data_IF_955321748890
#
_entry.id   IF_955321748890
#
_cell.length_a   1.000
_cell.length_b   1.000
_cell.length_c   1.000
_cell.angle_alpha   90.00
_cell.angle_beta   90.00
_cell.angle_gamma   90.00
#
_symmetry.space_group_name_H-M   'P 1'
#
loop_
_entity.id
_entity.type
_entity.pdbx_description
1 polymer ?
#
# COMPACT_ATOMS: atom_id res chain seq x y z
N UNK A 1 16.90 -66.50 -39.98
CA UNK A 1 16.73 -65.43 -39.13
C UNK A 1 15.40 -64.56 -38.25
N UNK A 2 15.00 -65.17 -37.39
CA UNK A 2 15.33 -64.34 -36.18
C UNK A 2 14.60 -62.63 -36.47
N UNK A 3 13.78 -62.13 -35.90
CA UNK A 3 12.79 -61.86 -35.05
C UNK A 3 12.04 -61.07 -35.30
N UNK A 4 10.45 -61.18 -35.11
CA UNK A 4 9.57 -60.80 -34.07
C UNK A 4 9.68 -59.48 -33.75
N UNK A 5 8.40 -58.77 -33.39
CA UNK A 5 7.46 -58.40 -32.91
C UNK A 5 6.76 -57.30 -33.68
N UNK A 6 5.28 -57.51 -33.97
CA UNK A 6 4.23 -57.59 -32.81
C UNK A 6 3.73 -56.26 -32.10
N UNK A 7 2.58 -55.87 -32.24
CA UNK A 7 1.69 -55.83 -32.06
C UNK A 7 0.68 -54.32 -32.03
N UNK A 8 0.08 -53.93 -33.03
CA UNK A 8 -1.93 -53.65 -32.80
C UNK A 8 -1.99 -53.04 -31.81
N UNK A 9 -2.74 -51.82 -32.10
CA UNK A 9 -3.98 -51.36 -32.18
C UNK A 9 -4.57 -51.82 -30.63
N UNK A 10 -5.16 -50.54 -29.88
CA UNK A 10 -6.64 -50.46 -29.95
C UNK A 10 -6.89 -48.66 -28.98
N UNK A 11 -8.13 -48.24 -30.05
CA UNK A 11 -8.36 -47.26 -29.43
C UNK A 11 -8.92 -47.33 -27.92
N UNK A 12 -9.03 -46.16 -27.11
CA UNK A 12 -9.92 -45.83 -26.19
C UNK A 12 -9.98 -44.27 -25.93
N UNK A 13 -10.99 -43.71 -26.98
CA UNK A 13 -11.37 -42.69 -26.01
C UNK A 13 -12.25 -42.71 -25.01
N UNK A 14 -11.94 -41.79 -24.36
CA UNK A 14 -12.64 -42.01 -22.91
C UNK A 14 -11.94 -40.51 -21.95
N UNK A 15 -12.88 -39.12 -22.13
CA UNK A 15 -12.76 -38.10 -20.94
C UNK A 15 -11.87 -37.92 -19.93
N UNK A 16 -10.59 -37.06 -20.77
CA UNK A 16 -10.16 -35.76 -20.07
C UNK A 16 -11.30 -34.93 -19.96
N UNK A 17 -12.39 -35.04 -19.02
CA UNK A 17 -12.53 -34.04 -18.46
C UNK A 17 -11.65 -32.92 -17.73
N UNK A 18 -11.22 -32.05 -18.97
CA UNK A 18 -10.63 -30.68 -18.57
C UNK A 18 -11.44 -30.38 -17.65
N UNK A 19 -11.19 -30.20 -16.17
CA UNK A 19 -11.94 -29.04 -15.43
C UNK A 19 -11.65 -27.70 -16.72
N UNK A 20 -13.58 -27.50 -16.97
CA UNK A 20 -13.28 -25.74 -17.23
C UNK A 20 -12.23 -24.89 -16.26
N UNK A 21 -11.35 -24.65 -16.80
CA UNK A 21 -10.78 -24.16 -15.99
C UNK A 21 -11.22 -22.34 -16.09
N UNK A 22 -11.92 -22.70 -15.11
CA UNK A 22 -12.86 -21.38 -14.55
C UNK A 22 -11.43 -20.06 -14.41
N UNK A 23 -12.63 -19.07 -15.66
CA UNK A 23 -12.09 -17.63 -15.81
C UNK A 23 -10.55 -17.46 -15.19
N UNK A 24 -9.57 -17.62 -16.63
CA UNK A 24 -8.07 -16.85 -15.75
C UNK A 24 -8.33 -15.45 -15.30
N UNK A 25 -7.77 -15.47 -14.02
CA UNK A 25 -7.94 -14.28 -13.06
C UNK A 25 -7.69 -13.24 -14.06
N UNK A 26 -8.93 -11.96 -14.37
CA UNK A 26 -8.90 -10.91 -15.13
C UNK A 26 -8.59 -10.10 -14.31
N UNK A 27 -7.63 -9.15 -14.08
CA UNK A 27 -7.63 -8.08 -13.84
C UNK A 27 -8.38 -6.76 -14.16
N UNK A 28 -8.72 -6.40 -15.15
CA UNK A 28 -9.84 -6.06 -15.53
C UNK A 28 -11.38 -6.02 -15.07
N UNK A 29 -11.59 -6.75 -14.46
CA UNK A 29 -12.47 -7.36 -13.35
C UNK A 29 -12.41 -7.09 -11.57
N UNK A 30 -10.88 -7.60 -11.17
CA UNK A 30 -11.16 -8.40 -10.01
C UNK A 30 -9.92 -7.54 -9.32
N UNK A 31 -9.06 -6.89 -9.93
CA UNK A 31 -7.73 -6.13 -9.89
C UNK A 31 -8.12 -5.07 -8.20
N UNK A 32 -7.22 -4.89 -7.47
CA UNK A 32 -7.79 -4.27 -6.23
C UNK A 32 -6.49 -3.50 -5.57
N UNK A 33 -6.51 -2.91 -4.70
CA UNK A 33 -5.50 -2.55 -3.80
C UNK A 33 -4.33 -1.81 -4.22
N UNK A 34 -3.18 -1.81 -4.89
CA UNK A 34 -1.94 -1.51 -5.69
C UNK A 34 -1.90 -2.50 -6.83
N UNK A 35 -0.97 -1.67 -7.55
CA UNK A 35 0.37 -2.21 -8.62
C UNK A 35 1.34 -1.96 -8.51
N UNK A 36 2.29 -2.93 -8.76
CA UNK A 36 3.63 -2.07 -9.31
C UNK A 36 3.78 -2.21 -11.21
N UNK A 37 4.14 -1.34 -11.31
CA UNK A 37 4.75 -1.06 -13.17
C UNK A 37 6.19 -1.96 -13.71
N UNK A 38 6.14 -2.49 -14.05
CA UNK A 38 7.54 -3.31 -14.58
C UNK A 38 8.00 -2.34 -16.09
N UNK A 39 9.13 -2.24 -15.92
CA UNK A 39 9.33 -1.34 -17.32
C UNK A 39 9.09 -1.54 -18.65
N UNK A 40 8.36 -2.80 -19.23
CA UNK A 40 7.75 -3.36 -19.67
C UNK A 40 6.64 -3.16 -19.88
N UNK A 41 5.92 -2.21 -19.61
CA UNK A 41 4.57 -1.58 -19.02
C UNK A 41 3.67 -2.74 -18.14
N UNK A 42 3.83 -3.64 -18.46
CA UNK A 42 3.16 -5.18 -17.69
C UNK A 42 3.01 -4.98 -15.85
N UNK A 43 1.77 -4.66 -15.31
CA UNK A 43 1.17 -4.79 -13.86
C UNK A 43 1.12 -5.90 -13.49
N UNK A 44 1.53 -5.78 -11.98
CA UNK A 44 1.84 -6.98 -10.97
C UNK A 44 1.14 -6.75 -9.84
N UNK A 45 -0.10 -7.00 -9.87
CA UNK A 45 -0.95 -7.44 -8.53
C UNK A 45 -1.17 -8.48 -7.76
N UNK A 46 -0.98 -8.22 -6.46
CA UNK A 46 -1.26 -9.42 -5.17
C UNK A 46 -3.00 -9.65 -5.56
N UNK A 47 -3.17 -11.37 -5.64
CA UNK A 47 -4.37 -11.50 -5.67
C UNK A 47 -4.50 -12.63 -4.26
N UNK A 48 -5.23 -11.64 -3.39
CA UNK A 48 -5.76 -12.45 -2.14
C UNK A 48 -6.06 -13.70 -1.91
N UNK A 49 -6.71 -14.12 -2.89
CA UNK A 49 -7.19 -15.66 -2.76
C UNK A 49 -6.78 -16.56 -3.81
N UNK A 50 -5.73 -16.41 -4.56
CA UNK A 50 -4.71 -17.19 -4.38
C UNK A 50 -3.39 -17.00 -3.94
N UNK A 51 -2.79 -15.93 -2.94
CA UNK A 51 -1.95 -15.78 -2.26
C UNK A 51 -0.65 -15.59 -2.95
N UNK A 52 -1.17 -14.69 -4.36
CA UNK A 52 0.28 -14.67 -5.77
C UNK A 52 0.22 -13.38 -5.81
N UNK A 53 1.65 -13.17 -6.42
CA UNK A 53 1.56 -12.04 -7.21
C UNK A 53 0.84 -12.71 -8.42
N UNK A 54 0.30 -11.74 -9.68
CA UNK A 54 -0.38 -11.68 -11.08
C UNK A 54 0.61 -10.98 -11.75
N UNK A 55 1.27 -10.93 -12.79
CA UNK A 55 1.92 -10.30 -13.61
C UNK A 55 1.34 -10.25 -15.03
N UNK A 56 0.47 -9.37 -15.56
CA UNK A 56 -0.23 -8.99 -16.42
C UNK A 56 -0.22 -8.07 -17.27
N UNK A 57 -0.31 -7.82 -18.26
CA UNK A 57 -0.25 -6.79 -19.90
C UNK A 57 -1.43 -6.89 -19.99
N UNK A 58 -1.93 -5.57 -20.54
CA UNK A 58 -3.03 -4.95 -21.71
C UNK A 58 -3.06 -5.66 -23.14
N UNK A 59 -3.84 -6.56 -23.47
CA UNK A 59 -3.60 -7.04 -24.60
C UNK A 59 -2.99 -8.48 -24.99
N UNK A 60 -2.01 -8.89 -23.94
CA UNK A 60 -1.36 -10.17 -23.72
C UNK A 60 -1.82 -10.58 -22.53
N UNK A 61 -2.89 -10.27 -22.07
CA UNK A 61 -3.03 -11.31 -20.48
C UNK A 61 -2.25 -11.24 -19.55
N UNK A 62 -2.26 -12.65 -19.09
CA UNK A 62 -1.52 -12.93 -17.43
C UNK A 62 -0.59 -13.93 -18.08
N UNK A 63 0.61 -12.93 -17.78
CA UNK A 63 2.49 -13.58 -18.03
C UNK A 63 3.10 -14.19 -17.25
N UNK A 64 2.52 -14.34 -15.91
CA UNK A 64 3.27 -14.97 -14.84
C UNK A 64 2.61 -14.72 -13.37
N UNK A 65 2.54 -15.82 -12.68
CA UNK A 65 1.72 -15.99 -11.14
C UNK A 65 2.87 -16.71 -10.66
N UNK A 66 3.47 -15.53 -9.32
CA UNK A 66 4.13 -15.95 -8.37
C UNK A 66 3.59 -16.34 -7.30
N UNK A 67 3.48 -17.43 -6.66
CA UNK A 67 3.20 -17.91 -5.09
C UNK A 67 3.80 -17.41 -4.80
N UNK A 68 3.22 -16.70 -2.93
CA UNK A 68 3.59 -15.69 -2.51
C UNK A 68 3.26 -16.35 -0.72
N UNK A 69 4.44 -16.72 0.27
CA UNK A 69 4.35 -17.56 1.99
C UNK A 69 4.52 -15.65 2.64
N UNK A 70 2.80 -15.62 3.09
CA UNK A 70 2.82 -13.98 3.70
C UNK A 70 2.81 -14.72 5.10
N UNK A 71 4.24 -13.54 5.89
CA UNK A 71 4.40 -13.81 7.20
C UNK A 71 2.78 -13.83 8.19
N UNK A 72 3.00 -15.07 8.90
CA UNK A 72 1.47 -15.06 9.91
C UNK A 72 1.71 -13.76 11.34
N UNK A 73 0.72 -13.19 11.51
CA UNK A 73 0.60 -12.01 12.37
C UNK A 73 -0.21 -12.47 13.46
N UNK A 74 0.67 -12.28 14.28
CA UNK A 74 -0.28 -13.23 15.78
C UNK A 74 0.17 -11.32 16.36
N UNK A 75 -1.58 -11.31 16.28
CA UNK A 75 -2.19 -9.70 16.96
C UNK A 75 -1.89 -10.46 18.40
N UNK A 76 -1.18 -9.32 19.69
CA UNK A 76 -1.04 -9.43 20.89
C UNK A 76 -2.45 -9.58 21.20
N UNK A 77 -3.33 -10.40 22.37
CA UNK A 77 -4.10 -10.62 22.66
C UNK A 77 -4.40 -9.50 23.11
N UNK A 78 -5.77 -9.11 23.61
CA UNK A 78 -6.54 -8.31 24.27
C UNK A 78 -5.66 -8.06 25.90
N UNK A 79 -4.49 -7.04 26.58
CA UNK A 79 -4.82 -7.54 28.03
C UNK A 79 -5.73 -7.16 28.16
N UNK A 80 -6.29 -8.41 29.29
CA UNK A 80 -7.27 -9.19 30.39
C UNK A 80 -7.75 -7.20 30.50
N UNK A 81 -8.80 -6.53 30.41
CA UNK A 81 -9.40 -5.38 31.61
C UNK A 81 -9.12 -5.63 32.91
N UNK A 82 -8.16 -4.54 33.09
CA UNK A 82 -7.93 -4.89 34.65
C UNK A 82 -9.92 -4.61 35.25
N UNK A 83 -10.13 -5.92 35.83
CA UNK A 83 -11.09 -5.39 36.59
C UNK A 83 -11.54 -4.46 37.30
N UNK A 84 -12.91 -3.84 36.63
CA UNK A 84 -13.19 -2.68 37.39
C UNK A 84 -13.63 -2.83 38.46
N UNK A 85 -13.04 -1.99 39.55
CA UNK A 85 -12.92 -2.02 40.86
C UNK A 85 -14.46 -1.43 41.12
N UNK A 86 -14.96 -2.33 41.62
CA UNK A 86 -16.80 -2.02 42.24
C UNK A 86 -16.20 -0.82 42.58
N UNK A 87 -17.05 0.70 42.33
CA UNK A 87 -17.11 1.66 43.22
C UNK A 87 -17.49 1.33 44.90
N UNK A 88 -17.02 2.11 45.68
CA UNK A 88 -17.61 1.79 47.26
C UNK A 88 -19.39 2.38 47.20
N UNK A 89 -20.25 1.73 47.38
CA UNK A 89 -21.34 2.10 47.89
C UNK A 89 -21.39 2.93 48.51
N UNK A 90 -21.86 4.19 47.89
CA UNK A 90 -21.85 5.33 48.46
C UNK A 90 -22.79 5.29 48.99
N UNK A 91 -23.12 5.30 50.71
CA UNK A 91 -24.01 5.06 51.29
C UNK A 91 -24.78 7.05 51.43
N UNK A 92 -26.41 6.92 50.91
CA UNK A 92 -26.14 8.25 51.13
C UNK A 92 -26.61 8.54 52.46
N UNK A 93 -26.47 9.87 53.02
CA UNK A 93 -27.12 10.66 54.07
C UNK A 93 -28.26 10.28 54.85
N UNK A 94 -29.22 9.50 53.83
CA UNK A 94 -30.92 9.31 54.71
C UNK A 94 -30.72 8.10 54.70
N UNK A 95 -29.29 7.01 54.31
CA UNK A 95 -29.37 5.87 55.04
C UNK A 95 -28.73 5.95 56.49
N UNK A 96 -28.13 6.61 56.24
CA UNK A 96 -27.33 7.29 57.68
C UNK A 96 -28.27 7.84 58.65
N UNK A 97 -29.33 8.60 58.76
CA UNK A 97 -30.49 8.98 59.20
C UNK A 97 -31.30 7.56 59.45
N UNK A 98 -31.46 6.88 58.88
CA UNK A 98 -32.40 5.58 59.11
C UNK A 98 -31.84 5.02 60.04
N UNK A 99 -30.54 4.74 60.17
CA UNK A 99 -29.80 3.78 61.26
C UNK A 99 -29.92 4.36 62.83
N UNK A 100 -29.59 5.88 62.08
CA UNK A 100 -29.72 6.25 64.25
C UNK A 100 -31.02 6.25 64.53
N UNK A 101 -32.41 6.58 63.66
CA UNK A 101 -33.49 6.40 64.31
C UNK A 101 -34.24 4.77 64.41
N UNK A 102 -33.96 3.85 63.44
CA UNK A 102 -34.80 2.67 63.94
C UNK A 102 -33.70 1.65 64.29
N UNK A 103 -32.22 1.94 64.58
CA UNK A 103 -31.58 0.84 64.65
C UNK A 103 -31.19 -0.24 63.57
N UNK A 104 -29.96 -0.75 63.63
CA UNK A 104 -29.16 -1.83 63.16
C UNK A 104 -30.06 -3.10 62.61
N UNK A 105 -30.93 -3.71 61.90
CA UNK A 105 -30.96 -5.33 61.89
C UNK A 105 -30.00 -6.07 61.85
N UNK A 106 -29.53 -6.98 63.10
CA UNK A 106 -28.63 -7.50 63.58
C UNK A 106 -29.19 -9.55 62.61
N UNK A 107 -28.56 -9.41 61.31
CA UNK A 107 -28.89 -10.71 60.65
C UNK A 107 -28.28 -10.89 59.47
N UNK A 108 -27.09 -11.12 59.07
CA UNK A 108 -26.80 -12.02 57.50
C UNK A 108 -25.27 -11.88 57.37
N UNK A 109 -24.26 -12.23 58.51
CA UNK A 109 -23.77 -13.30 58.65
C UNK A 109 -23.61 -14.74 57.49
N UNK A 110 -22.09 -14.09 56.67
CA UNK A 110 -21.42 -15.42 56.17
C UNK A 110 -22.52 -16.41 55.95
N UNK A 111 -22.18 -16.80 54.67
CA UNK A 111 -22.35 -17.85 53.61
C UNK A 111 -20.93 -18.29 52.57
N UNK A 112 -20.07 -19.51 52.46
CA UNK A 112 -19.15 -19.97 52.19
C UNK A 112 -18.76 -19.77 50.49
N UNK A 113 -17.54 -19.77 50.33
CA UNK A 113 -16.69 -20.03 49.63
C UNK A 113 -17.48 -21.07 48.22
N UNK A 114 -18.26 -20.60 47.24
CA UNK A 114 -18.31 -21.88 46.09
C UNK A 114 -17.94 -21.32 45.10
N UNK A 115 -16.50 -22.64 44.69
CA UNK A 115 -15.94 -23.06 43.64
C UNK A 115 -15.34 -22.15 42.57
N UNK A 116 -14.48 -21.82 42.53
CA UNK A 116 -13.63 -21.45 41.29
C UNK A 116 -14.00 -21.77 40.22
N UNK A 117 -13.98 -20.95 39.26
CA UNK A 117 -14.46 -21.20 37.56
C UNK A 117 -13.47 -21.85 37.18
N UNK A 118 -13.53 -22.92 36.22
CA UNK A 118 -12.80 -23.41 35.31
C UNK A 118 -11.90 -22.36 34.40
N UNK A 119 -10.49 -22.49 34.32
CA UNK A 119 -10.10 -21.54 33.47
C UNK A 119 -10.60 -22.08 32.50
N UNK A 120 -11.34 -20.97 31.76
CA UNK A 120 -11.73 -21.09 30.01
C UNK A 120 -10.38 -20.88 29.33
N UNK A 121 -9.86 -21.74 29.17
CA UNK A 121 -8.42 -21.66 28.07
C UNK A 121 -8.90 -20.02 27.25
N UNK A 122 -8.50 -19.06 26.67
CA UNK A 122 -8.62 -17.94 26.40
C UNK A 122 -8.60 -18.32 24.42
N UNK A 123 -9.46 -18.17 24.12
CA UNK A 123 -9.60 -18.42 22.61
C UNK A 123 -8.32 -17.88 21.95
N UNK A 124 -7.21 -19.13 21.48
CA UNK A 124 -6.44 -18.62 20.95
C UNK A 124 -6.21 -17.32 19.53
N UNK A 125 -5.13 -16.31 19.95
CA UNK A 125 -5.55 -15.20 18.77
C UNK A 125 -5.87 -15.73 17.45
N UNK A 126 -6.93 -15.37 16.66
CA UNK A 126 -7.00 -15.37 16.01
C UNK A 126 -6.04 -14.91 15.09
N UNK A 127 -5.11 -15.65 14.23
CA UNK A 127 -4.18 -15.74 13.26
C UNK A 127 -4.56 -14.91 12.14
N UNK A 128 -4.33 -13.52 11.68
CA UNK A 128 -4.45 -12.96 10.96
C UNK A 128 -3.48 -12.86 9.88
N UNK A 129 -3.54 -12.96 8.37
CA UNK A 129 -2.66 -12.84 7.95
C UNK A 129 -2.25 -11.35 7.29
N UNK A 130 -0.95 -11.21 7.18
CA UNK A 130 -0.99 -9.94 6.83
C UNK A 130 -1.09 -9.68 5.29
N UNK A 131 -2.18 -9.07 5.12
CA UNK A 131 -1.94 -8.35 3.27
C UNK A 131 -1.15 -7.00 2.97
N UNK A 132 -0.64 -7.45 1.94
CA UNK A 132 0.00 -6.89 1.57
C UNK A 132 -0.28 -5.35 1.35
N UNK A 133 0.25 -4.21 1.27
CA UNK A 133 0.33 -2.77 1.37
C UNK A 133 1.13 -2.54 0.24
N UNK A 134 2.47 -2.82 -0.34
CA UNK A 134 3.08 -2.35 -1.63
C UNK A 134 3.91 -3.50 -1.74
N UNK A 135 4.61 -3.50 -2.92
CA UNK A 135 5.60 -4.26 -3.61
C UNK A 135 5.90 -3.83 -4.49
N UNK A 136 7.41 -3.83 -4.64
CA UNK A 136 8.35 -4.10 -6.03
C UNK A 136 9.32 -4.94 -6.04
N UNK A 137 9.32 -4.91 -7.51
CA UNK A 137 10.53 -6.27 -8.26
C UNK A 137 11.41 -5.84 -8.28
N UNK A 138 12.73 -6.05 -8.01
CA UNK A 138 14.24 -5.45 -8.14
C UNK A 138 14.67 -6.34 -9.72
N UNK A 139 16.10 -5.86 -9.69
CA UNK A 139 16.58 -6.07 -10.98
C UNK A 139 17.46 -7.82 -11.06
N UNK A 140 17.12 -8.44 -9.30
CA UNK A 140 17.56 -10.06 -9.61
C UNK A 140 16.47 -10.67 -9.59
N UNK A 141 14.70 -10.05 -10.14
CA UNK A 141 13.87 -10.16 -9.84
C UNK A 141 13.32 -10.95 -8.33
N UNK A 142 13.67 -10.54 -7.38
CA UNK A 142 12.85 -10.60 -5.85
C UNK A 142 12.44 -9.46 -5.99
N UNK A 143 11.17 -9.95 -4.79
CA UNK A 143 10.03 -9.05 -5.10
C UNK A 143 10.29 -8.54 -3.17
N UNK A 144 10.25 -6.84 -2.92
CA UNK A 144 10.39 -6.04 -2.06
C UNK A 144 8.85 -6.07 -1.19
N UNK A 145 8.61 -6.47 -0.20
CA UNK A 145 6.86 -6.29 -0.05
C UNK A 145 6.43 -5.72 1.61
N UNK A 146 5.99 -4.58 1.70
CA UNK A 146 5.26 -4.84 3.16
C UNK A 146 4.34 -4.94 3.33
N UNK A 147 4.54 -5.50 4.68
CA UNK A 147 3.34 -6.73 5.02
C UNK A 147 3.12 -6.33 6.55
N UNK A 148 2.21 -5.41 7.37
CA UNK A 148 2.38 -5.41 8.95
C UNK A 148 3.44 -4.54 9.31
N UNK A 149 3.76 -3.66 9.01
CA UNK A 149 4.99 -2.86 9.23
C UNK A 149 5.93 -3.50 9.14
N UNK A 150 6.33 -4.69 8.25
CA UNK A 150 7.54 -5.21 8.11
C UNK A 150 8.07 -4.88 6.47
N UNK A 151 9.26 -4.56 5.88
CA UNK A 151 9.61 -5.20 4.71
C UNK A 151 10.61 -6.79 4.38
N UNK A 152 9.52 -7.74 4.23
CA UNK A 152 9.79 -8.87 3.42
C UNK A 152 10.31 -8.82 2.76
N UNK A 153 11.35 -9.48 2.14
CA UNK A 153 12.25 -10.17 0.62
C UNK A 153 11.65 -11.34 0.23
N UNK A 154 10.87 -11.94 -0.70
CA UNK A 154 10.66 -12.87 -1.22
C UNK A 154 11.86 -13.25 -2.81
N UNK A 155 12.74 -14.40 -2.92
CA UNK A 155 13.24 -14.91 -3.88
C UNK A 155 12.23 -14.79 -5.15
N UNK A 156 12.68 -14.95 -6.28
CA UNK A 156 12.07 -15.50 -7.52
C UNK A 156 11.44 -15.95 -7.21
N UNK A 157 11.37 -17.13 -6.62
CA UNK A 157 10.58 -18.23 -6.48
C UNK A 157 9.39 -18.30 -4.96
N UNK A 158 9.65 -17.46 -4.71
CA UNK A 158 8.42 -17.13 -3.43
C UNK A 158 8.73 -17.24 -2.40
N UNK A 159 10.02 -17.57 -2.49
CA UNK A 159 10.12 -18.00 -0.82
C UNK A 159 10.65 -16.96 0.31
N UNK A 160 10.72 -16.69 0.99
CA UNK A 160 11.21 -15.39 2.24
C UNK A 160 12.39 -15.92 2.15
N UNK A 161 13.38 -14.53 1.54
CA UNK A 161 14.83 -14.81 2.05
C UNK A 161 15.29 -13.53 3.36
N UNK A 162 14.67 -12.83 3.39
CA UNK A 162 14.61 -11.42 4.72
C UNK A 162 13.30 -10.89 4.97
N UNK A 163 12.99 -10.47 6.31
CA UNK A 163 11.98 -9.65 6.93
C UNK A 163 12.14 -8.84 7.74
N UNK A 164 12.53 -7.49 7.60
CA UNK A 164 13.11 -6.24 8.19
C UNK A 164 12.16 -5.50 9.05
N UNK A 165 12.10 -5.34 10.25
CA UNK A 165 10.83 -4.63 10.76
C UNK A 165 10.97 -2.68 10.07
N UNK A 166 10.05 -1.88 9.83
CA UNK A 166 10.21 -0.68 9.54
C UNK A 166 10.06 0.07 10.52
N UNK A 167 10.44 1.07 10.57
CA UNK A 167 10.74 2.66 11.56
C UNK A 167 9.33 3.17 11.49
N UNK A 168 8.28 3.08 10.33
CA UNK A 168 6.82 4.15 10.61
C UNK A 168 6.75 3.39 9.39
N UNK A 169 4.78 3.19 8.75
CA UNK A 169 3.99 3.08 7.85
C UNK A 169 4.89 3.58 6.62
N UNK A 170 4.20 2.67 5.29
CA UNK A 170 4.89 3.26 4.16
C UNK A 170 3.91 4.04 3.76
N UNK A 171 4.57 4.95 2.77
CA UNK A 171 3.79 5.80 2.00
C UNK A 171 3.60 5.54 0.68
N UNK A 172 5.09 5.39 0.15
CA UNK A 172 5.55 5.08 -1.36
C UNK A 172 6.81 4.26 -1.72
N UNK A 173 6.59 3.23 -2.56
CA UNK A 173 8.13 2.34 -2.70
C UNK A 173 8.18 2.24 -4.12
N UNK A 174 9.33 2.50 -4.39
CA UNK A 174 10.10 2.17 -6.21
C UNK A 174 11.45 1.86 -5.95
N UNK A 175 11.57 1.32 -7.24
CA UNK A 175 13.46 0.10 -7.03
C UNK A 175 13.85 1.00 -8.30
N UNK A 176 14.96 1.74 -7.65
CA UNK A 176 15.53 2.95 -8.01
C UNK A 176 17.22 1.99 -8.07
N UNK A 177 18.33 2.80 -9.46
CA UNK A 177 19.50 2.50 -9.91
C UNK A 177 20.21 2.16 -8.20
N UNK A 178 20.87 0.48 -7.91
CA UNK A 178 21.10 -0.13 -7.58
C UNK A 178 20.34 0.05 -5.49
N UNK A 179 19.34 0.24 -5.64
CA UNK A 179 18.56 0.24 -4.20
C UNK A 179 16.58 0.20 -4.13
N UNK A 180 16.69 0.08 -3.39
CA UNK A 180 14.97 0.30 -2.92
C UNK A 180 14.65 1.16 -2.22
N UNK A 181 13.62 2.40 -2.80
CA UNK A 181 13.17 3.54 -2.17
C UNK A 181 12.36 3.36 -1.47
N UNK A 182 11.89 3.69 -0.14
CA UNK A 182 11.07 3.94 0.79
C UNK A 182 10.74 5.18 1.25
N UNK A 183 9.52 5.40 0.79
CA UNK A 183 9.09 6.87 1.12
C UNK A 183 7.95 6.23 2.36
N UNK A 184 8.27 7.35 3.70
CA UNK A 184 7.12 6.78 4.57
C UNK A 184 6.33 8.06 5.00
N UNK A 185 5.09 7.27 5.46
CA UNK A 185 4.18 8.38 6.11
C UNK A 185 4.01 9.38 6.89
N UNK A 186 4.88 10.27 6.45
CA UNK A 186 5.28 11.54 7.91
C UNK A 186 4.48 12.98 7.30
N UNK A 187 4.15 13.77 7.97
CA UNK A 187 4.09 15.22 7.88
C UNK A 187 4.92 15.84 6.46
N UNK A 188 6.31 15.88 7.01
CA UNK A 188 7.42 16.32 5.74
C UNK A 188 7.66 14.79 4.99
N UNK A 189 8.37 15.07 3.72
CA UNK A 189 9.09 13.81 3.31
C UNK A 189 9.99 13.02 3.86
N UNK A 190 9.94 12.09 4.06
CA UNK A 190 11.29 11.08 5.04
C UNK A 190 11.28 9.67 4.29
N UNK A 191 12.24 9.96 3.46
CA UNK A 191 12.65 8.57 2.67
C UNK A 191 14.25 7.86 2.86
N UNK A 192 14.01 6.62 2.53
CA UNK A 192 15.36 5.95 3.09
C UNK A 192 15.72 5.07 1.30
N UNK A 193 16.65 4.95 0.95
CA UNK A 193 17.14 4.58 0.09
C UNK A 193 17.84 3.16 0.40
N UNK A 194 17.77 2.16 0.23
CA UNK A 194 18.14 0.56 0.53
C UNK A 194 18.46 -0.26 0.04
N UNK A 195 19.95 -0.60 -0.01
CA UNK A 195 20.75 -1.39 -0.47
C UNK A 195 19.99 -2.75 -0.76
N UNK A 196 20.36 -3.46 -1.99
CA UNK A 196 19.40 -4.61 -2.30
C UNK A 196 20.12 -5.75 -1.89
N UNK A 197 21.56 -5.88 -1.60
CA UNK A 197 22.18 -7.06 -0.97
C UNK A 197 21.48 -7.11 0.34
N UNK A 198 21.31 -6.13 1.23
CA UNK A 198 21.68 -6.25 2.93
C UNK A 198 20.21 -5.88 3.53
N UNK A 199 19.76 -5.28 2.22
CA UNK A 199 18.22 -4.19 2.86
C UNK A 199 18.58 -3.21 3.70
N UNK A 200 20.35 -2.79 4.09
CA UNK A 200 20.69 -1.72 4.85
C UNK A 200 20.31 -0.51 4.53
N UNK A 201 20.09 0.64 5.15
CA UNK A 201 19.77 1.79 4.58
C UNK A 201 21.78 2.47 4.21
N UNK A 202 21.56 2.88 3.27
CA UNK A 202 22.34 3.73 2.28
C UNK A 202 22.68 4.93 2.57
N UNK A 203 21.40 5.67 2.86
CA UNK A 203 20.89 7.37 2.65
C UNK A 203 19.43 7.23 3.15
N UNK A 204 19.35 8.51 4.01
CA UNK A 204 18.17 8.59 4.38
C UNK A 204 18.04 10.51 3.93
N UNK A 205 16.44 11.06 3.44
CA UNK A 205 16.13 12.45 3.08
C UNK A 205 15.03 12.44 4.13
N UNK A 206 15.23 13.83 4.87
CA UNK A 206 14.11 14.00 6.19
C UNK A 206 14.29 14.39 7.14
N UNK A 207 13.72 14.45 8.26
CA UNK A 207 14.40 14.44 9.62
C UNK A 207 13.31 12.77 9.91
N UNK A 208 14.18 12.14 10.20
CA UNK A 208 13.94 11.05 11.00
C UNK A 208 13.39 10.57 12.18
N UNK A 209 13.19 11.84 13.18
CA UNK A 209 12.23 11.96 13.95
C UNK A 209 11.03 11.46 13.89
N UNK A 210 10.68 12.19 12.68
CA UNK A 210 8.93 12.18 12.29
C UNK A 210 9.04 10.47 12.18
N UNK A 211 9.83 9.75 12.05
CA UNK A 211 9.70 8.50 12.14
C UNK A 211 8.84 7.78 13.27
N UNK A 212 9.37 8.44 14.11
CA UNK A 212 9.05 7.79 15.97
C UNK A 212 7.25 7.87 16.20
N UNK A 213 7.35 9.52 15.37
CA UNK A 213 5.88 10.18 15.67
C UNK A 213 4.89 9.58 15.32
N UNK A 214 5.68 9.20 13.20
CA UNK A 214 4.92 8.60 12.70
C UNK A 214 4.09 6.97 12.90
N UNK A 215 5.15 6.27 13.71
CA UNK A 215 5.12 4.87 13.89
C UNK A 215 4.01 5.39 15.23
N UNK A 216 3.94 5.84 16.32
CA UNK A 216 3.42 6.39 17.37
C UNK A 216 1.90 6.88 16.81
N UNK A 217 1.95 7.18 15.80
CA UNK A 217 0.18 7.94 15.02
C UNK A 217 0.58 8.30 13.45
N UNK A 218 0.19 7.09 12.90
CA UNK A 218 0.44 7.15 11.83
C UNK A 218 -0.83 7.89 11.23
N UNK A 219 -0.30 8.73 10.48
CA UNK A 219 -0.77 9.47 9.60
C UNK A 219 -2.07 8.50 8.85
N UNK A 220 -3.34 8.82 8.46
CA UNK A 220 -4.45 8.09 7.82
C UNK A 220 -4.22 8.58 6.22
N UNK A 221 -3.80 9.61 5.93
CA UNK A 221 -3.72 10.07 4.29
C UNK A 221 -1.96 10.10 4.02
N UNK A 222 -2.00 10.12 2.72
CA UNK A 222 -0.77 10.52 1.94
C UNK A 222 -0.66 11.53 1.89
N UNK A 223 0.79 12.14 2.16
CA UNK A 223 0.42 13.98 1.90
C UNK A 223 2.50 13.54 1.16
N UNK A 224 2.97 12.77 0.79
CA UNK A 224 4.37 12.98 0.01
C UNK A 224 4.00 11.79 -0.75
N UNK A 225 5.19 12.22 -2.27
CA UNK A 225 5.06 11.03 -3.07
C UNK A 225 6.54 10.91 -3.62
N UNK A 226 6.74 10.04 -4.91
CA UNK A 226 7.42 10.06 -5.09
C UNK A 226 8.09 9.29 -6.35
N UNK A 227 8.02 9.75 -7.50
CA UNK A 227 8.55 9.12 -8.55
C UNK A 227 9.72 9.04 -9.52
N UNK A 228 10.35 8.35 -9.82
CA UNK A 228 11.75 8.58 -10.59
C UNK A 228 11.80 8.51 -12.11
N UNK A 229 12.86 9.60 -11.94
CA UNK A 229 13.16 9.99 -13.73
C UNK A 229 13.60 8.54 -14.22
N UNK A 230 14.09 8.57 -15.68
CA UNK A 230 14.67 7.40 -16.48
C UNK A 230 16.07 7.46 -16.06
N UNK A 231 16.75 8.56 -15.81
CA UNK A 231 17.95 8.03 -15.31
C UNK A 231 18.47 7.93 -13.54
N UNK A 232 17.45 7.28 -13.51
CA UNK A 232 17.19 7.25 -11.86
C UNK A 232 16.74 8.27 -10.72
N UNK A 233 16.80 9.68 -11.07
CA UNK A 233 17.04 10.84 -10.19
C UNK A 233 15.53 10.40 -9.78
N UNK A 234 15.40 10.92 -8.36
CA UNK A 234 14.27 10.73 -7.63
C UNK A 234 13.76 12.02 -7.63
N UNK A 235 12.23 12.09 -7.93
CA UNK A 235 11.44 13.62 -7.97
C UNK A 235 10.41 13.19 -6.41
N UNK A 236 10.52 14.13 -5.72
CA UNK A 236 9.63 14.22 -3.95
C UNK A 236 8.53 15.34 -4.34
N UNK A 237 7.36 14.62 -4.45
CA UNK A 237 6.78 15.58 -4.23
C UNK A 237 5.95 15.75 -2.66
N UNK A 238 5.71 17.17 -1.84
CA UNK A 238 5.63 17.17 -0.33
C UNK A 238 4.56 17.68 -0.68
N UNK A 239 3.68 17.23 0.34
CA UNK A 239 2.52 17.87 0.73
C UNK A 239 1.17 18.62 -0.30
N UNK A 240 1.12 19.61 -0.35
CA UNK A 240 0.18 20.56 -0.89
C UNK A 240 1.27 21.12 -2.54
N UNK A 241 2.46 20.87 -2.11
CA UNK A 241 3.32 21.40 -3.53
C UNK A 241 3.28 21.14 -4.79
N UNK A 242 2.75 21.73 -5.73
CA UNK A 242 2.88 21.14 -7.32
C UNK A 242 4.52 21.71 -7.71
N UNK A 243 5.37 21.22 -6.97
CA UNK A 243 7.30 21.60 -7.18
C UNK A 243 7.84 20.33 -6.83
N UNK A 244 8.66 19.91 -7.30
CA UNK A 244 9.53 18.64 -6.80
C UNK A 244 10.92 18.83 -6.38
N UNK A 245 11.49 18.12 -5.02
CA UNK A 245 12.84 17.79 -4.37
C UNK A 245 13.29 17.13 -5.66
N UNK A 246 14.24 17.47 -5.78
CA UNK A 246 15.25 16.50 -7.14
C UNK A 246 16.41 15.82 -5.87
N UNK A 247 16.77 14.28 -5.51
CA UNK A 247 17.56 13.98 -5.50
C UNK A 247 18.09 13.21 -6.20
N UNK A 248 19.58 13.42 -6.26
CA UNK A 248 20.36 12.29 -6.91
C UNK A 248 20.57 10.85 -6.66
N UNK A 249 20.46 9.90 -7.04
CA UNK A 249 20.03 8.44 -6.38
C UNK A 249 21.55 8.01 -5.92
N UNK A 250 22.56 8.57 -6.95
CA UNK A 250 23.81 7.93 -5.92
C UNK A 250 24.57 8.59 -4.43
N UNK A 251 24.49 9.98 -4.86
CA UNK A 251 24.74 10.89 -3.86
C UNK A 251 23.81 11.44 -2.75
N UNK A 252 22.62 10.93 -3.15
CA UNK A 252 21.52 11.12 -1.96
C UNK A 252 21.18 12.65 -1.77
N UNK A 253 20.93 12.71 -0.61
CA UNK A 253 20.14 14.01 -0.17
C UNK A 253 21.45 15.34 -0.07
N UNK A 254 22.54 14.96 -0.57
CA UNK A 254 23.92 16.19 0.06
C UNK A 254 23.38 17.70 -0.54
N UNK A 255 23.09 17.54 -1.78
CA UNK A 255 22.69 19.07 -2.82
C UNK A 255 21.40 18.78 -3.14
N UNK A 256 20.41 18.84 -2.37
CA UNK A 256 18.66 18.59 -2.64
C UNK A 256 18.27 19.89 -4.37
N UNK A 257 18.10 19.12 -5.34
CA UNK A 257 17.62 20.32 -6.30
C UNK A 257 16.45 20.71 -6.24
N UNK A 258 15.79 21.09 -7.18
CA UNK A 258 14.05 21.83 -6.59
C UNK A 258 13.51 21.93 -8.55
N UNK A 259 12.96 21.52 -8.73
CA UNK A 259 11.93 21.51 -10.54
C UNK A 259 10.62 22.32 -9.70
N UNK A 260 10.52 23.53 -10.28
CA UNK A 260 9.61 23.65 -10.83
C UNK A 260 8.74 23.60 -12.26
N UNK A 261 7.32 24.41 -11.96
CA UNK A 261 6.26 24.25 -13.11
C UNK A 261 5.78 25.66 -13.49
N UNK A 262 5.64 25.49 -14.62
CA UNK A 262 4.75 26.39 -15.14
C UNK A 262 3.65 26.00 -15.83
N UNK A 263 1.96 26.72 -15.43
CA UNK A 263 1.10 26.26 -16.02
C UNK A 263 0.32 27.57 -16.85
N UNK A 264 0.27 27.56 -18.32
CA UNK A 264 -0.31 28.62 -18.55
C UNK A 264 0.88 29.80 -18.76
N UNK A 265 2.30 29.52 -18.43
CA UNK A 265 2.78 30.51 -18.26
C UNK A 265 2.75 31.11 -16.57
N UNK A 266 2.76 30.98 -16.06
CA UNK A 266 2.50 31.28 -14.52
C UNK A 266 2.80 30.20 -13.52
N UNK A 267 3.22 30.07 -12.37
CA UNK A 267 3.40 29.24 -11.52
C UNK A 267 2.03 28.80 -10.68
N UNK A 268 1.70 27.79 -10.74
CA UNK A 268 0.50 27.14 -10.18
C UNK A 268 0.44 27.30 -8.76
N UNK A 269 -0.48 27.40 -8.39
CA UNK A 269 -0.68 27.56 -6.71
C UNK A 269 -0.85 26.48 -6.16
N UNK A 270 -0.85 26.16 -4.91
CA UNK A 270 -0.62 25.24 -4.46
C UNK A 270 -2.23 24.24 -4.23
N UNK A 271 -1.69 22.72 -4.17
CA UNK A 271 -3.16 22.21 -3.91
C UNK A 271 -3.62 22.02 -2.91
N UNK A 272 -4.96 21.78 -2.46
CA UNK A 272 -5.64 21.65 -1.10
C UNK A 272 -5.68 20.34 -0.92
N UNK A 273 -5.28 19.59 0.25
CA UNK A 273 -5.56 18.60 0.36
C UNK A 273 -6.13 18.44 2.19
N UNK A 274 -6.44 17.31 1.73
CA UNK A 274 -8.20 17.15 3.25
C UNK A 274 -8.06 15.29 3.45
N UNK A 275 -9.20 15.28 3.40
CA UNK A 275 -9.45 14.03 3.76
C UNK A 275 -8.82 12.77 2.73
N UNK A 276 -8.62 13.35 1.52
CA UNK A 276 -7.65 12.11 0.98
C UNK A 276 -6.38 11.91 0.30
N UNK A 277 -5.95 13.24 0.97
CA UNK A 277 -4.28 13.15 0.79
C UNK A 277 -4.09 13.47 -0.55
N UNK A 278 -2.47 13.13 -1.46
CA UNK A 278 -2.18 13.27 -2.48
C UNK A 278 -2.29 11.91 -3.41
N UNK A 279 -2.72 12.05 -4.72
CA UNK A 279 -2.90 10.93 -5.16
C UNK A 279 -1.57 10.33 -5.70
N UNK A 280 -1.23 9.30 -6.24
CA UNK A 280 0.11 8.73 -6.68
C UNK A 280 0.44 9.56 -7.58
N UNK A 281 2.30 9.38 -8.16
CA UNK A 281 2.84 9.72 -9.10
C UNK A 281 3.23 8.68 -9.83
N UNK A 282 3.47 8.82 -10.78
CA UNK A 282 3.91 7.77 -11.72
C UNK A 282 4.62 7.99 -12.73
N UNK A 283 5.65 7.87 -13.26
CA UNK A 283 6.99 8.61 -14.55
C UNK A 283 6.42 7.40 -15.39
N UNK A 284 6.34 8.49 -16.88
CA UNK A 284 5.97 7.74 -17.95
C UNK A 284 7.34 7.14 -18.63
N UNK A 285 7.27 5.80 -18.80
CA UNK A 285 8.66 5.27 -19.41
C UNK A 285 9.25 5.65 -20.58
N UNK A 286 10.49 5.79 -20.84
CA UNK A 286 10.64 6.47 -22.14
C UNK A 286 10.18 8.04 -22.23
N UNK A 287 10.18 8.83 -21.46
CA UNK A 287 9.61 10.28 -21.55
C UNK A 287 9.80 11.08 -20.20
N UNK A 288 10.60 12.00 -20.37
CA UNK A 288 10.82 13.26 -19.30
C UNK A 288 9.48 13.30 -18.49
N UNK A 289 8.51 12.84 -18.11
CA UNK A 289 6.73 13.13 -17.77
C UNK A 289 6.80 12.52 -16.41
N UNK A 290 6.47 12.78 -15.53
CA UNK A 290 5.24 12.48 -14.24
C UNK A 290 3.87 12.83 -14.44
N UNK A 291 3.36 11.57 -14.00
CA UNK A 291 1.78 11.91 -13.99
C UNK A 291 1.20 12.04 -12.70
N UNK A 292 0.62 13.05 -11.88
CA UNK A 292 -0.15 13.01 -11.21
C UNK A 292 -1.26 12.88 -10.93
N UNK A 293 -2.49 12.51 -10.07
CA UNK A 293 -3.94 12.46 -9.90
C UNK A 293 -4.41 14.00 -9.04
N UNK A 294 -5.37 14.37 -8.90
CA UNK A 294 -6.19 14.79 -8.38
C UNK A 294 -7.35 14.85 -8.51
N UNK A 295 -8.27 15.39 -7.45
CA UNK A 295 -10.15 15.88 -7.63
C UNK A 295 -9.86 17.59 -8.07
N UNK A 296 -10.83 17.72 -8.58
CA UNK A 296 -11.23 19.35 -9.06
C UNK A 296 -11.14 20.10 -7.57
N UNK A 297 -11.49 19.53 -6.72
CA UNK A 297 -11.35 20.40 -5.28
C UNK A 297 -9.90 20.59 -5.08
N UNK A 298 -9.13 19.61 -5.23
CA UNK A 298 -7.90 19.96 -5.07
C UNK A 298 -6.66 21.01 -5.66
N UNK A 299 -7.39 21.16 -6.86
CA UNK A 299 -6.64 21.87 -7.51
C UNK A 299 -6.93 23.28 -7.93
N UNK A 300 -8.26 23.70 -7.58
CA UNK A 300 -8.81 25.28 -7.78
C UNK A 300 -8.22 26.54 -8.14
N UNK A 301 -7.07 26.27 -7.58
CA UNK A 301 -6.35 27.43 -6.81
C UNK A 301 -4.49 27.39 -8.16
N UNK A 302 -5.18 26.27 -8.68
CA UNK A 302 -3.54 25.56 -9.48
C UNK A 302 -3.75 25.86 -10.93
N UNK A 303 -4.75 26.59 -11.36
CA UNK A 303 -5.07 26.99 -12.98
C UNK A 303 -5.40 25.71 -13.55
N UNK A 304 -6.63 24.23 -12.83
CA UNK A 304 -7.25 23.32 -13.40
C UNK A 304 -8.49 23.98 -13.57
N UNK A 305 -8.30 23.33 -15.67
CA UNK A 305 -10.25 23.34 -16.00
C UNK A 305 -10.68 22.93 -14.72
N UNK A 306 -12.09 23.08 -14.78
CA UNK A 306 -13.50 22.71 -14.36
C UNK A 306 -13.85 20.92 -15.09
N UNK A 307 -13.59 20.42 -14.21
CA UNK A 307 -14.02 18.99 -14.15
C UNK A 307 -15.06 18.26 -13.33
N UNK A 308 -15.68 17.78 -13.69
CA UNK A 308 -16.68 16.43 -12.87
C UNK A 308 -15.79 15.20 -12.27
N UNK A 309 -14.57 15.18 -12.35
CA UNK A 309 -14.20 13.87 -12.08
C UNK A 309 -12.76 13.91 -12.15
N UNK A 310 -12.26 12.75 -12.01
CA UNK A 310 -10.52 13.39 -11.78
C UNK A 310 -9.67 14.05 -12.68
N UNK A 311 -8.66 14.78 -12.47
CA UNK A 311 -7.80 15.27 -13.44
C UNK A 311 -6.51 14.65 -13.03
N UNK A 312 -5.65 14.73 -14.76
CA UNK A 312 -4.27 14.69 -14.52
C UNK A 312 -3.10 15.47 -14.42
N UNK A 313 -2.27 15.58 -13.93
CA UNK A 313 -1.61 16.73 -13.49
C UNK A 313 -0.01 15.95 -14.54
N UNK A 314 0.01 16.62 -15.79
CA UNK A 314 1.04 16.20 -16.48
C UNK A 314 2.36 16.94 -16.37
N UNK A 315 3.69 16.25 -15.40
CA UNK A 315 4.69 17.29 -15.37
C UNK A 315 5.63 16.89 -16.67
N UNK A 316 5.95 17.54 -17.17
CA UNK A 316 6.82 17.37 -18.36
C UNK A 316 8.03 18.55 -17.57
N UNK A 317 9.13 17.39 -17.10
CA UNK A 317 10.27 17.41 -16.54
C UNK A 317 11.61 18.27 -17.62
N UNK A 318 11.34 18.56 -19.05
CA UNK A 318 12.26 18.97 -20.00
C UNK A 318 11.81 20.25 -19.98
N UNK A 319 10.75 20.21 -19.74
CA UNK A 319 10.07 22.16 -20.38
C UNK A 319 9.51 22.93 -19.12
N UNK A 320 9.64 21.74 -17.78
CA UNK A 320 9.26 22.88 -17.22
C UNK A 320 7.65 23.10 -17.02
N UNK A 321 6.86 22.15 -17.31
CA UNK A 321 5.42 22.30 -17.87
C UNK A 321 4.62 22.23 -16.96
N UNK A 322 3.74 22.39 -16.47
CA UNK A 322 2.45 21.57 -15.95
C UNK A 322 0.96 21.71 -16.93
N UNK A 323 0.68 20.69 -17.41
CA UNK A 323 -0.80 20.55 -18.04
C UNK A 323 -2.02 19.76 -17.46
N UNK A 324 -2.96 20.12 -17.21
CA UNK A 324 -4.00 19.68 -17.47
C UNK A 324 -4.65 18.69 -17.75
N UNK A 325 -5.37 17.39 -17.46
CA UNK A 325 -5.40 16.73 -18.46
C UNK A 325 -6.98 15.97 -18.11
N UNK A 326 -8.40 16.57 -18.16
CA UNK A 326 -9.11 15.62 -17.43
C UNK A 326 -9.50 14.81 -18.24
N UNK A 327 -9.92 13.83 -17.09
CA UNK A 327 -10.84 12.59 -17.15
C UNK A 327 -12.09 12.38 -16.77
N UNK A 328 -12.27 11.23 -18.17
CA UNK A 328 -13.65 10.84 -17.98
C UNK A 328 -14.10 9.95 -16.42
N UNK A 329 -13.25 9.58 -15.47
CA UNK A 329 -13.30 8.97 -14.55
C UNK A 329 -13.85 9.41 -13.01
N UNK A 330 -14.65 9.00 -12.28
CA UNK A 330 -15.21 9.31 -10.86
C UNK A 330 -14.19 9.56 -10.01
N UNK A 331 -14.05 10.63 -9.03
CA UNK A 331 -13.86 10.39 -7.70
C UNK A 331 -13.22 9.24 -7.20
N UNK A 332 -12.29 8.78 -6.44
CA UNK A 332 -11.80 7.16 -6.16
C UNK A 332 -11.59 6.47 -6.47
N UNK A 333 -11.22 6.38 -8.56
CA UNK A 333 -10.10 5.75 -9.08
C UNK A 333 -8.70 6.32 -8.68
N UNK A 334 -7.93 4.97 -8.68
CA UNK A 334 -6.46 5.25 -8.38
C UNK A 334 -5.53 4.89 -9.13
N UNK A 335 -5.08 5.76 -9.86
CA UNK A 335 -3.62 5.62 -10.84
C UNK A 335 -2.79 4.45 -10.22
N UNK A 336 -2.50 2.97 -11.21
CA UNK A 336 -1.78 1.87 -10.91
C UNK A 336 -0.72 1.98 -11.87
N UNK A 337 -0.83 2.56 -13.40
CA UNK A 337 0.16 2.21 -14.54
C UNK A 337 0.17 3.54 -15.47
N UNK A 338 0.80 3.44 -16.18
CA UNK A 338 0.56 4.53 -17.45
C UNK A 338 1.56 3.64 -19.10
N UNK A 339 1.12 3.92 -19.55
CA UNK A 339 0.41 3.02 -20.69
C UNK A 339 1.10 3.65 -22.18
N UNK A 340 1.21 3.43 -23.40
CA UNK A 340 1.74 4.30 -24.21
C UNK A 340 1.03 5.54 -24.48
N UNK A 341 -0.10 5.30 -24.55
CA UNK A 341 -1.44 6.43 -25.29
C UNK A 341 -2.52 6.74 -23.62
N UNK A 342 -3.06 5.76 -22.72
CA UNK A 342 -3.18 5.62 -21.62
C UNK A 342 -2.75 5.81 -19.92
N UNK A 343 -3.54 6.32 -19.12
CA UNK A 343 -3.00 6.24 -17.56
C UNK A 343 -4.22 4.57 -17.39
N UNK A 344 -3.43 3.89 -16.66
CA UNK A 344 -4.13 2.99 -15.73
C UNK A 344 -4.96 3.41 -14.93
N UNK A 345 -6.15 3.13 -14.09
CA UNK A 345 -6.75 3.06 -12.75
C UNK A 345 -7.19 2.07 -12.27
N UNK A 346 -7.16 1.70 -11.34
CA UNK A 346 -7.99 0.62 -10.18
C UNK A 346 -9.31 1.65 -9.79
N UNK A 347 -10.37 0.91 -10.09
CA UNK A 347 -11.82 1.21 -9.66
C UNK A 347 -12.38 0.90 -8.23
N UNK A 348 -12.92 2.15 -7.81
CA UNK A 348 -13.15 1.80 -6.43
C UNK A 348 -14.01 0.46 -6.08
N UNK A 349 -14.76 -0.79 -7.17
CA UNK A 349 -15.59 -1.77 -7.01
C UNK A 349 -14.44 -2.69 -7.39
N UNK A 350 -13.46 -2.58 -7.91
CA UNK A 350 -12.75 -3.79 -8.42
C UNK A 350 -12.75 -3.38 -10.01
N UNK A 351 -11.12 -3.82 -10.48
CA UNK A 351 -11.14 -3.73 -11.58
C UNK A 351 -10.62 -2.27 -12.53
N UNK A 352 -10.33 -2.84 -13.93
CA UNK A 352 -9.50 -1.64 -14.24
C UNK A 352 -10.13 -0.60 -14.62
N UNK A 353 -9.72 0.83 -15.31
CA UNK A 353 -10.37 1.43 -15.92
C UNK A 353 -9.00 2.65 -16.60
N UNK A 354 -9.56 3.36 -17.60
CA UNK A 354 -8.66 3.73 -18.40
C UNK A 354 -9.05 5.48 -18.96
N UNK A 355 -7.74 6.03 -18.99
CA UNK A 355 -8.04 7.40 -18.90
C UNK A 355 -6.78 8.11 -20.21
N UNK A 356 -7.34 8.51 -21.15
CA UNK A 356 -6.30 9.22 -22.42
C UNK A 356 -5.25 10.19 -21.14
N UNK A 357 -4.26 10.16 -21.91
CA UNK A 357 -2.86 10.34 -21.61
C UNK A 357 -2.16 11.61 -22.78
N UNK A 358 -2.64 11.81 -24.22
CA UNK A 358 -1.98 12.31 -25.31
C UNK A 358 -3.17 13.28 -25.86
#
# INVERSE_FOLDING_TARGET
>A
MKWRLLTLLAVFTLDSSAPLHGQGWDPGRTAGGWAFQEVDGSLVFFDPAARSLRTWMKGSGLLATLPVALPEVRKPSPAPKPAAATPPRATSDYDAAGALLYGTPRRQRLQPATSAPAVKEAPEAAVTEALPERWVIDSYSRTWMVCDGRLVVFSKDGQIENALALPAPVEDMAVGREGILILYRTAKPCLEKRDLRTGAVVWSYGDRDQLKEASAQPLLVPLNRMALGMDGTIYVAEGASLAFTVLDPVKGPKDPGQTFFTCQDTIPGRATLGRVGRGPLLSWAGKDVIFGVFTPSQVKSCGAPESKGLVLARFDLLNGALEWLPTPLAEGHRLVGLLDHEAAFLAPGGGLAYAPIR
#
